data_IF_815143382980
#
_entry.id   IF_815143382980
#
_cell.length_a   1.000
_cell.length_b   1.000
_cell.length_c   1.000
_cell.angle_alpha   90.00
_cell.angle_beta   90.00
_cell.angle_gamma   90.00
#
_symmetry.space_group_name_H-M   'P 1'
#
loop_
_entity.id
_entity.type
_entity.pdbx_description
1 polymer ?
#
# COMPACT_ATOMS: atom_id res chain seq x y z
N UNK A 1 -22.91 12.69 15.67
CA UNK A 1 -21.71 13.24 15.55
C UNK A 1 -20.66 13.90 14.97
N UNK A 2 -19.47 14.70 14.99
CA UNK A 2 -19.51 15.79 14.42
C UNK A 2 -18.20 15.37 13.26
N UNK A 3 -17.78 14.12 13.65
CA UNK A 3 -16.53 14.00 12.22
C UNK A 3 -16.80 12.35 12.43
N UNK A 4 -17.00 11.45 11.17
CA UNK A 4 -16.87 9.93 10.73
C UNK A 4 -15.30 10.29 10.96
N UNK A 5 -14.76 8.49 11.01
CA UNK A 5 -13.18 8.32 11.28
C UNK A 5 -13.35 6.34 10.43
N UNK A 6 -12.50 6.21 9.73
CA UNK A 6 -12.19 4.50 9.23
C UNK A 6 -12.39 4.91 7.81
N UNK A 7 -11.48 3.78 6.89
CA UNK A 7 -11.82 3.47 5.46
C UNK A 7 -13.17 2.38 5.87
N UNK A 8 -13.61 2.55 4.36
CA UNK A 8 -14.92 1.46 4.14
C UNK A 8 -14.86 1.07 2.97
N UNK A 9 -15.29 0.02 2.02
CA UNK A 9 -15.93 -0.49 0.73
C UNK A 9 -16.35 1.21 -0.09
N UNK A 10 -16.90 0.88 -1.10
CA UNK A 10 -17.06 1.79 -2.46
C UNK A 10 -18.32 2.27 -2.34
N UNK A 11 -18.93 2.06 -1.54
CA UNK A 11 -20.61 2.84 -0.81
C UNK A 11 -20.04 3.72 0.45
N UNK A 12 -19.31 2.96 1.62
CA UNK A 12 -18.76 3.69 2.24
C UNK A 12 -17.92 5.20 2.12
N UNK A 13 -17.15 4.96 1.24
CA UNK A 13 -16.53 6.09 0.79
C UNK A 13 -17.49 7.09 -0.21
N UNK A 14 -18.56 6.60 -0.85
CA UNK A 14 -19.27 7.09 -1.37
C UNK A 14 -20.32 8.48 -0.69
N UNK A 15 -20.68 7.37 0.69
CA UNK A 15 -21.56 8.11 1.34
C UNK A 15 -20.47 9.53 2.56
N UNK A 16 -19.23 8.99 2.21
CA UNK A 16 -18.29 10.31 3.29
C UNK A 16 -18.01 11.35 2.58
N UNK A 17 -18.10 10.52 0.81
CA UNK A 17 -17.88 11.62 -0.39
C UNK A 17 -18.89 12.73 0.27
N UNK A 18 -20.15 12.62 -0.01
CA UNK A 18 -21.58 13.06 0.25
C UNK A 18 -21.61 13.77 1.26
N UNK A 19 -21.38 13.33 2.35
CA UNK A 19 -21.53 13.93 4.06
C UNK A 19 -20.19 14.87 4.24
N UNK A 20 -19.20 15.04 3.41
CA UNK A 20 -18.35 15.84 3.38
C UNK A 20 -18.68 17.77 3.36
N UNK A 21 -18.73 17.98 4.38
CA UNK A 21 -19.08 19.49 5.02
C UNK A 21 -20.41 19.98 5.64
N UNK A 22 -20.84 18.62 5.35
CA UNK A 22 -22.26 18.70 6.66
C UNK A 22 -22.01 17.84 8.09
N UNK A 23 -21.00 16.70 8.42
CA UNK A 23 -20.29 16.31 9.30
C UNK A 23 -18.44 15.97 8.95
N UNK A 24 -17.29 16.26 9.68
CA UNK A 24 -16.15 15.91 8.90
C UNK A 24 -15.94 14.62 8.82
N UNK A 25 -14.75 14.51 7.82
CA UNK A 25 -14.32 13.43 7.58
C UNK A 25 -12.64 13.25 8.00
N UNK A 26 -12.78 12.53 7.83
CA UNK A 26 -11.02 11.97 7.84
C UNK A 26 -10.22 11.89 6.64
N UNK A 27 -10.43 10.81 5.77
CA UNK A 27 -10.00 10.61 4.28
C UNK A 27 -10.72 9.98 3.66
N UNK A 28 -11.08 10.07 2.40
CA UNK A 28 -11.42 9.25 1.01
C UNK A 28 -10.04 8.15 0.90
N UNK A 29 -10.79 6.88 1.24
CA UNK A 29 -9.68 5.84 1.40
C UNK A 29 -9.44 5.85 -0.11
N UNK A 30 -8.25 4.99 -0.68
CA UNK A 30 -7.73 4.59 -2.16
C UNK A 30 -6.36 3.40 -1.89
N UNK A 31 -6.30 2.85 -2.83
CA UNK A 31 -5.05 1.79 -2.63
C UNK A 31 -4.15 2.05 -1.81
N UNK A 32 -3.83 0.83 -1.09
CA UNK A 32 -2.36 0.74 -0.52
C UNK A 32 -1.55 0.92 -0.79
N UNK A 33 -0.54 1.65 -0.61
CA UNK A 33 1.09 1.58 -1.40
C UNK A 33 2.27 1.37 -0.78
N UNK A 34 3.35 0.50 -0.66
CA UNK A 34 4.85 0.69 -0.10
C UNK A 34 5.55 0.91 -1.22
N UNK A 35 6.53 1.46 -0.71
CA UNK A 35 7.87 2.01 -1.73
C UNK A 35 8.97 1.27 -0.75
N UNK A 36 9.79 0.45 -1.21
CA UNK A 36 11.03 0.23 -0.46
C UNK A 36 12.33 0.76 -1.47
N UNK A 37 12.81 0.82 -0.78
CA UNK A 37 14.46 1.83 -1.38
C UNK A 37 15.42 0.36 -0.61
N UNK A 38 16.17 0.05 -1.82
CA UNK A 38 17.12 -0.80 -1.25
C UNK A 38 18.58 -0.33 -2.21
N UNK A 39 19.69 -0.68 -1.39
CA UNK A 39 21.32 -0.31 -2.25
C UNK A 39 21.83 -2.05 -2.01
N UNK A 40 23.03 -2.12 -2.24
CA UNK A 40 23.59 -3.78 -2.49
C UNK A 40 24.19 -4.68 -1.18
N UNK A 41 23.38 -3.87 -0.14
CA UNK A 41 23.23 -4.60 1.41
C UNK A 41 21.60 -5.34 1.62
N UNK A 42 20.96 -4.95 0.83
CA UNK A 42 18.94 -5.31 0.73
C UNK A 42 19.05 -6.96 0.95
N UNK A 43 18.63 -7.50 1.81
CA UNK A 43 17.76 -8.50 1.57
C UNK A 43 16.17 -8.84 0.51
N UNK A 44 17.41 -9.59 -0.23
CA UNK A 44 16.40 -10.02 -1.17
C UNK A 44 15.22 -10.81 -0.42
N UNK A 45 15.21 -11.65 0.28
CA UNK A 45 14.15 -12.34 1.12
C UNK A 45 12.98 -12.13 1.80
N UNK A 46 13.85 -10.86 2.80
CA UNK A 46 13.31 -9.68 3.76
C UNK A 46 12.43 -8.58 2.73
N UNK A 47 13.22 -8.19 1.68
CA UNK A 47 12.51 -7.19 1.11
C UNK A 47 11.34 -7.53 0.27
N UNK A 48 11.36 -9.42 -0.53
CA UNK A 48 10.24 -9.71 -1.10
C UNK A 48 8.86 -10.25 0.28
N UNK A 49 9.28 -10.28 1.18
CA UNK A 49 8.05 -10.63 2.22
C UNK A 49 7.51 -9.58 2.64
N UNK A 50 8.04 -8.29 2.65
CA UNK A 50 7.57 -6.82 2.91
C UNK A 50 6.36 -6.52 1.73
N UNK A 51 7.19 -6.93 0.84
CA UNK A 51 6.63 -6.56 -0.81
C UNK A 51 4.87 -7.43 -0.64
N UNK A 52 5.16 -8.71 -0.36
CA UNK A 52 3.84 -9.52 -0.08
C UNK A 52 3.09 -9.04 0.88
N UNK A 53 3.56 -9.15 1.90
CA UNK A 53 2.70 -8.42 3.75
C UNK A 53 1.84 -7.46 2.71
N UNK A 54 2.45 -6.64 1.95
CA UNK A 54 1.58 -5.83 1.47
C UNK A 54 0.42 -5.90 0.55
N UNK A 55 0.78 -6.74 -0.90
CA UNK A 55 0.47 -7.21 -1.52
C UNK A 55 -1.21 -8.07 -1.28
N UNK A 56 -1.58 -8.52 0.22
CA UNK A 56 -1.90 -9.38 0.80
C UNK A 56 -3.18 -8.47 1.66
N UNK A 57 -3.18 -7.22 1.40
CA UNK A 57 -3.66 -6.80 2.24
C UNK A 57 -4.95 -5.45 1.39
N UNK A 58 -4.96 -5.79 -0.12
CA UNK A 58 -5.90 -5.16 -1.23
C UNK A 58 -5.65 -5.68 -2.45
N UNK A 59 -6.61 -6.14 -3.11
CA UNK A 59 -5.94 -6.59 -4.40
C UNK A 59 -5.59 -5.23 -5.57
N UNK A 60 -6.06 -3.96 -5.29
CA UNK A 60 -5.09 -2.79 -5.48
C UNK A 60 -3.95 -2.49 -5.35
N UNK A 61 -3.53 -3.10 -4.28
CA UNK A 61 -2.44 -2.53 -3.12
C UNK A 61 -1.16 -2.75 -4.28
N UNK A 62 -0.25 -1.89 -3.71
CA UNK A 62 1.03 -1.42 -4.68
C UNK A 62 2.32 -1.46 -3.81
N UNK A 63 2.84 -2.57 -4.30
CA UNK A 63 3.88 -3.04 -3.41
C UNK A 63 5.12 -2.24 -4.62
N UNK A 64 6.38 -1.47 -4.33
CA UNK A 64 7.41 -1.48 -5.37
C UNK A 64 8.91 -1.06 -4.53
N UNK A 65 9.41 -1.71 -5.57
CA UNK A 65 10.91 -1.76 -5.14
C UNK A 65 11.94 -0.84 -5.66
N UNK A 66 12.49 -0.10 -4.91
CA UNK A 66 13.37 0.74 -6.36
C UNK A 66 14.62 0.64 -5.84
N UNK A 67 15.75 0.00 -6.52
CA UNK A 67 17.07 -0.14 -6.79
C UNK A 67 17.85 -0.16 -7.29
N UNK A 68 19.09 0.52 -7.49
CA UNK A 68 19.92 0.79 -8.54
C UNK A 68 20.57 -0.61 -8.54
N UNK A 69 20.72 -1.50 -7.71
CA UNK A 69 21.48 -2.89 -7.52
C UNK A 69 20.50 -4.24 -8.89
N UNK A 70 20.80 -3.90 -9.90
CA UNK A 70 19.75 -5.40 -10.88
C UNK A 70 20.29 -6.53 -9.84
N UNK A 71 21.07 -7.29 -9.30
CA UNK A 71 21.12 -8.64 -9.15
C UNK A 71 20.23 -8.33 -7.82
N UNK A 72 19.75 -7.58 -6.73
CA UNK A 72 19.09 -7.45 -5.92
C UNK A 72 17.56 -7.23 -6.27
N UNK A 73 17.24 -6.46 -7.43
CA UNK A 73 15.44 -6.44 -7.89
C UNK A 73 15.79 -7.84 -8.51
N UNK A 74 16.63 -8.95 -9.30
CA UNK A 74 16.13 -9.97 -9.60
C UNK A 74 16.32 -11.42 -8.53
N UNK A 75 16.92 -10.98 -7.32
CA UNK A 75 16.38 -11.80 -6.46
C UNK A 75 15.38 -11.83 -5.83
N UNK A 76 14.91 -10.05 -5.33
CA UNK A 76 13.30 -10.21 -4.53
C UNK A 76 12.41 -10.72 -5.79
N UNK A 77 12.75 -10.78 -7.05
CA UNK A 77 11.56 -11.12 -8.13
C UNK A 77 11.93 -12.74 -7.48
N UNK A 78 12.86 -13.41 -7.73
CA UNK A 78 12.89 -14.83 -7.79
C UNK A 78 12.44 -14.96 -6.41
N UNK A 79 12.26 -14.57 -5.34
CA UNK A 79 11.67 -14.77 -4.09
C UNK A 79 10.02 -14.53 -3.85
N UNK A 80 9.70 -13.74 -4.86
CA UNK A 80 7.87 -13.88 -4.80
C UNK A 80 7.20 -14.11 -5.91
N UNK A 81 7.87 -15.40 -6.83
CA UNK A 81 7.47 -15.83 -7.80
C UNK A 81 7.35 -17.57 -7.18
#
# INVERSE_FOLDING_TARGET
>A
VDKIFGPGNRYVEAAKRELFGVVGIDLLAGPSEVVILGDENGNATFIAADMIAQAEHDPDAIPILVTPVEELALGVRAEVE
#
